data_IF_372047309227
#
_entry.id   IF_372047309227
#
_cell.length_a   1.000
_cell.length_b   1.000
_cell.length_c   1.000
_cell.angle_alpha   90.00
_cell.angle_beta   90.00
_cell.angle_gamma   90.00
#
_symmetry.space_group_name_H-M   'P 1'
#
loop_
_entity.id
_entity.type
_entity.pdbx_description
1 polymer ?
#
# COMPACT_ATOMS: atom_id res chain seq x y z
N UNK A 1 16.14 36.76 9.22
CA UNK A 1 16.06 35.42 8.25
C UNK A 1 15.07 34.58 8.21
N UNK A 2 14.20 34.05 7.38
CA UNK A 2 12.75 33.06 7.97
C UNK A 2 14.20 31.54 7.89
N UNK A 3 13.66 30.67 8.90
CA UNK A 3 14.39 29.34 8.70
C UNK A 3 13.97 28.98 7.58
N UNK A 4 14.51 28.05 6.35
CA UNK A 4 14.07 26.96 5.85
C UNK A 4 13.02 25.98 6.00
N UNK A 5 11.86 26.08 6.01
CA UNK A 5 10.81 25.07 6.33
C UNK A 5 11.27 23.59 6.23
N UNK A 6 11.76 22.96 6.91
CA UNK A 6 11.74 21.99 7.10
C UNK A 6 10.42 21.34 6.26
N UNK A 7 10.91 20.14 5.15
CA UNK A 7 10.08 19.50 4.57
C UNK A 7 9.34 18.61 5.08
N UNK A 8 8.16 18.15 5.20
CA UNK A 8 7.95 17.33 6.34
C UNK A 8 7.63 15.79 5.91
N UNK A 9 8.72 14.83 6.12
CA UNK A 9 8.79 13.61 6.25
C UNK A 9 7.40 12.86 6.40
N UNK A 10 7.22 11.63 5.65
CA UNK A 10 6.08 10.71 6.09
C UNK A 10 6.16 9.50 5.39
N UNK A 11 6.49 8.66 6.25
CA UNK A 11 6.67 7.22 6.12
C UNK A 11 5.94 5.90 6.80
N UNK A 12 5.72 5.15 5.85
CA UNK A 12 5.20 4.13 6.51
C UNK A 12 5.83 2.62 6.32
N UNK A 13 5.43 1.59 7.46
CA UNK A 13 6.55 0.29 7.75
C UNK A 13 5.32 -0.66 7.48
N UNK A 14 5.80 -1.94 6.45
CA UNK A 14 5.48 -2.99 5.92
C UNK A 14 5.98 -4.15 6.39
N UNK A 15 5.86 -5.42 7.06
CA UNK A 15 6.73 -5.98 8.34
C UNK A 15 5.67 -6.82 8.91
N UNK A 16 6.12 -7.30 9.96
CA UNK A 16 5.37 -8.42 10.75
C UNK A 16 6.02 -7.91 12.32
N UNK A 17 5.88 -9.25 13.13
CA UNK A 17 5.76 -8.93 14.46
C UNK A 17 7.05 -7.84 15.03
N UNK A 18 8.35 -7.74 14.51
CA UNK A 18 9.39 -6.91 14.73
C UNK A 18 8.83 -5.64 14.51
N UNK A 19 7.75 -5.11 13.05
CA UNK A 19 7.70 -4.10 13.20
C UNK A 19 6.22 -3.59 13.62
N UNK A 20 5.22 -4.89 14.05
CA UNK A 20 4.26 -4.23 15.01
C UNK A 20 4.85 -4.32 16.33
N UNK A 21 5.66 -4.41 17.10
CA UNK A 21 6.09 -4.12 18.12
C UNK A 21 5.98 -5.04 18.90
N UNK A 22 5.36 -6.30 18.61
CA UNK A 22 5.03 -7.62 19.55
C UNK A 22 5.95 -7.58 20.79
N UNK A 23 5.21 -7.69 21.72
CA UNK A 23 5.77 -7.96 23.34
C UNK A 23 6.46 -6.77 23.56
N UNK A 24 6.66 -5.70 23.31
CA UNK A 24 6.71 -3.74 23.56
C UNK A 24 5.57 -3.15 24.00
N UNK A 25 5.73 -2.19 24.84
CA UNK A 25 4.63 -1.25 24.02
C UNK A 25 4.50 -0.47 23.00
N UNK A 26 3.51 0.19 22.05
CA UNK A 26 3.47 0.95 21.12
C UNK A 26 4.33 1.74 20.97
N UNK A 27 4.62 2.47 22.15
CA UNK A 27 5.63 3.47 22.53
C UNK A 27 7.28 3.01 22.43
N UNK A 28 7.29 2.18 22.50
CA UNK A 28 8.59 1.42 22.68
C UNK A 28 8.90 0.54 21.21
N UNK A 29 8.22 0.23 20.49
CA UNK A 29 8.48 -0.21 18.45
C UNK A 29 9.10 0.35 18.21
N UNK A 30 10.16 -0.20 17.46
CA UNK A 30 11.15 0.63 16.39
C UNK A 30 11.26 1.47 15.92
N UNK A 31 9.40 1.72 14.84
CA UNK A 31 8.90 2.85 14.16
C UNK A 31 8.20 3.90 15.13
N UNK A 32 7.75 3.47 16.44
CA UNK A 32 8.17 5.01 17.22
C UNK A 32 9.48 5.44 17.81
N UNK A 33 9.90 4.62 17.98
CA UNK A 33 11.21 5.47 18.42
C UNK A 33 12.03 6.08 17.03
N UNK A 34 12.13 5.55 16.34
CA UNK A 34 12.15 6.20 14.69
C UNK A 34 11.84 7.96 14.99
N UNK A 35 10.41 7.56 15.19
CA UNK A 35 9.78 8.89 14.97
C UNK A 35 10.20 10.03 15.95
N UNK A 36 10.12 9.07 17.02
CA UNK A 36 10.93 10.27 18.34
C UNK A 36 12.43 10.73 18.62
N UNK A 37 12.98 9.80 17.94
CA UNK A 37 14.03 10.36 17.59
C UNK A 37 14.34 11.36 16.18
N UNK A 38 13.85 11.08 15.31
CA UNK A 38 14.02 12.19 13.91
C UNK A 38 13.64 13.52 14.70
N UNK A 39 12.04 13.64 15.15
CA UNK A 39 11.56 14.78 15.80
C UNK A 39 12.82 15.24 17.14
N UNK A 40 13.47 14.93 17.72
CA UNK A 40 14.57 15.36 18.43
C UNK A 40 15.59 15.65 18.31
N UNK A 41 16.28 15.57 16.79
CA UNK A 41 16.81 15.90 15.80
C UNK A 41 16.48 17.06 15.26
N UNK A 42 15.17 17.44 15.21
CA UNK A 42 14.81 19.21 14.50
C UNK A 42 13.81 18.42 13.21
N UNK A 43 13.99 17.28 13.53
CA UNK A 43 13.06 16.77 11.82
C UNK A 43 12.11 16.92 11.85
N UNK A 44 10.88 17.35 11.09
CA UNK A 44 9.64 17.08 11.16
C UNK A 44 9.08 15.66 10.47
N UNK A 45 8.85 14.55 11.20
CA UNK A 45 8.86 13.14 10.52
C UNK A 45 7.15 12.40 11.16
N UNK A 46 6.78 11.94 10.20
CA UNK A 46 5.49 11.15 10.82
C UNK A 46 5.15 9.87 10.20
N UNK A 47 4.81 8.85 11.29
CA UNK A 47 4.57 7.58 10.44
C UNK A 47 3.01 7.82 10.39
N UNK A 48 2.85 7.16 9.18
CA UNK A 48 1.24 6.99 8.96
C UNK A 48 0.61 6.08 8.58
N UNK A 49 1.74 4.96 8.71
CA UNK A 49 0.68 3.55 8.64
C UNK A 49 1.56 2.75 9.47
N UNK A 50 1.28 1.72 10.30
CA UNK A 50 1.85 0.65 10.05
C UNK A 50 1.04 -0.89 10.24
N UNK A 51 0.19 -1.23 9.63
CA UNK A 51 -0.42 -2.06 9.19
C UNK A 51 0.31 -3.63 9.76
N UNK A 52 1.64 -3.94 9.70
CA UNK A 52 2.25 -5.35 10.08
C UNK A 52 1.85 -5.97 11.31
N UNK A 53 1.49 -7.16 11.20
CA UNK A 53 0.81 -8.30 11.98
C UNK A 53 1.58 -8.98 12.32
N UNK A 54 1.79 -10.02 14.02
CA UNK A 54 2.26 -11.10 14.35
C UNK A 54 2.04 -12.00 13.48
N UNK A 55 3.12 -12.95 12.85
CA UNK A 55 2.87 -14.26 12.24
C UNK A 55 3.09 -14.15 10.93
N UNK A 56 3.01 -13.00 10.21
CA UNK A 56 2.65 -12.53 9.20
C UNK A 56 4.25 -12.93 7.87
N UNK A 57 4.14 -13.41 6.90
CA UNK A 57 5.12 -13.81 6.09
C UNK A 57 5.35 -12.48 5.02
N UNK A 58 6.55 -12.65 4.43
CA UNK A 58 6.18 -11.54 3.34
C UNK A 58 5.46 -11.51 2.09
N UNK A 59 4.32 -13.13 2.05
CA UNK A 59 3.80 -12.95 1.36
C UNK A 59 2.29 -12.48 1.53
N UNK A 60 2.11 -12.64 2.83
CA UNK A 60 0.86 -11.87 3.45
C UNK A 60 1.26 -9.88 3.90
N UNK A 61 2.76 -9.48 3.82
CA UNK A 61 2.56 -8.04 3.16
C UNK A 61 2.27 -7.30 2.11
N UNK A 62 2.15 -8.45 1.14
CA UNK A 62 2.39 -8.13 -0.22
C UNK A 62 1.22 -8.31 -0.45
N UNK A 63 0.38 -9.27 0.05
CA UNK A 63 -1.09 -10.31 -0.48
C UNK A 63 -2.30 -8.89 0.41
N UNK A 64 -1.96 -8.67 1.61
CA UNK A 64 -3.02 -7.90 2.69
C UNK A 64 -2.66 -6.64 3.09
N UNK A 65 -1.46 -6.59 4.04
CA UNK A 65 -0.74 -5.08 3.65
C UNK A 65 -0.50 -4.07 3.24
N UNK A 66 0.03 -4.34 1.58
CA UNK A 66 0.47 -3.60 0.88
C UNK A 66 -0.77 -2.64 0.33
N UNK A 67 -1.99 -3.46 -0.45
CA UNK A 67 -3.57 -3.23 -0.58
C UNK A 67 -3.96 -2.59 0.44
N UNK A 68 -4.13 -2.63 1.75
CA UNK A 68 -4.78 -1.75 3.06
C UNK A 68 -3.86 -0.79 2.89
N UNK A 69 -2.37 -0.40 3.16
CA UNK A 69 -1.66 0.91 3.17
C UNK A 69 -2.22 1.64 1.80
N UNK A 70 -2.28 0.94 0.80
CA UNK A 70 -2.64 1.63 -0.27
C UNK A 70 -4.00 2.79 -0.83
N UNK A 71 -5.15 1.68 0.08
CA UNK A 71 -6.28 1.68 0.05
C UNK A 71 -6.66 3.02 1.24
N UNK A 72 -6.30 3.25 2.16
CA UNK A 72 -6.03 3.72 3.16
C UNK A 72 -5.58 5.22 2.59
N UNK A 73 -5.00 5.08 2.70
CA UNK A 73 -4.15 6.62 2.40
C UNK A 73 -4.21 7.04 0.87
N UNK A 74 -4.96 6.13 0.03
CA UNK A 74 -5.61 6.84 -1.23
C UNK A 74 -7.01 7.71 -0.77
N UNK A 75 -7.72 6.86 0.19
CA UNK A 75 -8.90 7.49 0.51
C UNK A 75 -8.63 8.46 1.35
N UNK A 76 -7.36 8.66 2.59
CA UNK A 76 -7.36 10.21 3.13
C UNK A 76 -6.31 11.29 1.58
N UNK A 77 -6.69 10.95 0.76
CA UNK A 77 -6.53 11.61 -0.62
C UNK A 77 -7.61 12.23 -1.32
N UNK A 78 -8.99 11.33 -1.38
CA UNK A 78 -9.70 11.63 -2.00
C UNK A 78 -9.65 10.91 -3.52
N UNK A 79 -8.71 9.99 -3.73
CA UNK A 79 -8.62 9.27 -4.67
C UNK A 79 -9.17 7.68 -4.85
N UNK A 80 -9.80 7.27 -5.54
CA UNK A 80 -10.40 6.35 -6.14
C UNK A 80 -9.63 5.23 -6.04
N UNK A 81 -9.34 3.83 -5.54
CA UNK A 81 -8.50 2.82 -5.89
C UNK A 81 -9.60 1.75 -6.69
N UNK A 82 -8.97 1.09 -7.74
CA UNK A 82 -9.86 -0.23 -8.43
C UNK A 82 -8.67 -0.79 -8.12
N UNK A 83 -9.22 -2.29 -7.26
CA UNK A 83 -8.64 -3.34 -7.27
C UNK A 83 -8.22 -4.09 -8.82
N UNK A 84 -7.71 -4.91 -9.35
CA UNK A 84 -7.17 -5.62 -10.17
C UNK A 84 -7.19 -7.12 -9.80
N UNK A 85 -6.34 -7.07 -8.74
CA UNK A 85 -5.51 -8.38 -8.13
C UNK A 85 -6.98 -9.56 -8.25
N UNK A 86 -7.96 -9.64 -7.71
CA UNK A 86 -9.21 -11.09 -7.93
C UNK A 86 -9.08 -11.17 -9.24
N UNK A 87 -9.40 -10.25 -10.35
CA UNK A 87 -9.20 -10.57 -11.61
C UNK A 87 -7.49 -11.10 -12.17
N UNK A 88 -6.76 -10.32 -11.42
CA UNK A 88 -5.33 -11.44 -12.23
C UNK A 88 -4.92 -12.54 -11.59
N UNK A 89 -5.38 -13.01 -10.27
CA UNK A 89 -5.33 -14.42 -9.75
C UNK A 89 -6.07 -15.23 -10.66
N UNK A 90 -6.88 -15.03 -11.67
CA UNK A 90 -7.59 -16.05 -12.61
C UNK A 90 -6.44 -16.39 -13.49
N UNK A 91 -5.60 -15.81 -13.83
CA UNK A 91 -4.83 -15.62 -15.01
C UNK A 91 -3.77 -16.70 -14.85
N UNK A 92 -3.37 -17.23 -13.28
CA UNK A 92 -2.69 -18.72 -13.26
C UNK A 92 -3.69 -19.92 -13.36
N UNK A 93 -5.17 -19.90 -13.80
CA UNK A 93 -6.12 -20.78 -14.04
C UNK A 93 -6.69 -20.70 -15.28
N UNK A 94 -6.48 -19.39 -15.94
CA UNK A 94 -6.98 -19.17 -17.51
C UNK A 94 -6.06 -18.76 -18.19
N UNK A 95 -5.39 -19.59 -18.89
CA UNK A 95 -4.30 -19.20 -19.87
C UNK A 95 -4.49 -18.31 -21.02
N UNK A 96 -5.66 -18.49 -21.68
CA UNK A 96 -6.18 -17.23 -22.38
C UNK A 96 -5.96 -15.39 -21.99
N UNK A 97 -5.65 -15.71 -20.55
CA UNK A 97 -5.73 -14.14 -19.70
C UNK A 97 -3.81 -13.73 -19.18
N UNK A 98 -3.25 -15.21 -20.56
CA UNK A 98 -1.61 -14.94 -20.16
C UNK A 98 -1.12 -14.57 -21.79
N UNK A 99 -0.03 -13.74 -22.22
CA UNK A 99 0.50 -13.35 -23.67
C UNK A 99 0.82 -14.82 -23.67
N UNK A 100 1.72 -14.70 -24.82
CA UNK A 100 2.38 -16.12 -25.58
C UNK A 100 3.64 -16.31 -24.83
N UNK A 101 4.31 -15.17 -24.15
CA UNK A 101 5.24 -15.19 -23.51
C UNK A 101 5.71 -16.07 -22.05
N UNK A 102 3.89 -16.38 -21.89
CA UNK A 102 3.52 -17.03 -20.68
C UNK A 102 4.14 -16.18 -19.28
N UNK A 103 3.96 -15.01 -19.22
CA UNK A 103 4.49 -14.06 -18.31
C UNK A 103 3.51 -12.79 -18.15
N UNK A 104 3.32 -12.10 -19.28
CA UNK A 104 2.25 -11.28 -19.48
C UNK A 104 0.82 -11.08 -19.07
N UNK A 105 0.10 -9.92 -18.85
CA UNK A 105 -1.59 -10.02 -19.38
C UNK A 105 -1.11 -9.60 -20.96
N UNK A 106 -2.51 -11.04 -21.45
CA UNK A 106 -2.83 -10.97 -22.89
C UNK A 106 -3.40 -9.97 -22.73
N UNK A 107 -3.98 -9.79 -24.44
CA UNK A 107 -5.54 -8.48 -24.72
C UNK A 107 -6.69 -8.76 -24.14
N UNK A 108 -6.79 -10.22 -23.55
CA UNK A 108 -8.44 -10.14 -22.96
C UNK A 108 -8.19 -9.69 -21.51
N UNK A 109 -6.80 -10.03 -21.16
CA UNK A 109 -6.78 -9.63 -19.33
C UNK A 109 -6.60 -8.36 -19.20
N UNK A 110 -5.97 -7.40 -20.13
CA UNK A 110 -6.33 -6.07 -20.32
C UNK A 110 -7.96 -5.03 -20.62
N UNK A 111 -8.35 -6.21 -21.57
CA UNK A 111 -10.25 -6.12 -21.39
C UNK A 111 -10.94 -6.03 -20.10
N UNK A 112 -10.47 -7.66 -19.57
CA UNK A 112 -11.41 -7.65 -18.56
C UNK A 112 -11.24 -6.42 -16.97
N UNK A 113 -9.95 -5.69 -17.20
CA UNK A 113 -9.22 -5.18 -15.94
C UNK A 113 -10.17 -4.00 -16.77
N UNK A 114 -9.90 -3.42 -17.79
CA UNK A 114 -10.71 -1.65 -18.38
C UNK A 114 -11.84 -1.91 -17.83
N UNK A 115 -12.82 -3.04 -17.98
CA UNK A 115 -14.00 -2.82 -17.64
C UNK A 115 -14.02 -2.52 -16.15
N UNK A 116 -13.40 -2.55 -15.21
CA UNK A 116 -13.77 -2.56 -13.94
C UNK A 116 -13.16 -0.83 -13.71
N UNK A 117 -12.09 -0.56 -14.14
CA UNK A 117 -11.44 0.46 -14.02
C UNK A 117 -12.57 1.68 -14.94
N UNK A 118 -13.20 1.30 -15.87
CA UNK A 118 -13.92 1.98 -16.52
C UNK A 118 -14.92 2.46 -15.72
N UNK A 119 -15.69 1.61 -15.08
CA UNK A 119 -17.05 1.86 -14.35
C UNK A 119 -16.49 2.35 -13.27
N UNK A 120 -15.26 2.59 -12.57
CA UNK A 120 -15.26 2.93 -11.32
C UNK A 120 -14.93 4.73 -11.72
N UNK A 121 -14.23 4.76 -13.08
CA UNK A 121 -13.85 6.07 -13.11
C UNK A 121 -14.82 6.50 -14.18
N UNK A 122 -15.90 6.03 -14.72
CA UNK A 122 -17.11 7.33 -15.63
C UNK A 122 -18.20 7.07 -13.63
N UNK A 123 -18.28 6.31 -13.03
CA UNK A 123 -19.15 7.11 -11.49
C UNK A 123 -18.09 8.02 -11.10
N UNK A 124 -16.80 8.30 -10.83
CA UNK A 124 -16.14 9.36 -10.52
C UNK A 124 -16.00 10.50 -11.43
N UNK A 125 -16.43 10.42 -12.59
CA UNK A 125 -16.25 11.68 -13.81
C UNK A 125 -18.12 12.02 -14.06
N UNK A 126 -18.58 11.53 -13.50
CA UNK A 126 -20.15 11.84 -14.19
C UNK A 126 -20.68 11.99 -12.68
N UNK A 127 -20.20 12.28 -11.19
CA UNK A 127 -20.99 12.80 -10.00
C UNK A 127 -21.39 14.04 -10.11
#
# INVERSE_FOLDING_TARGET
MAQPKTEKIRYAVIGDSYSCGEGAKPSESWPALLTQNLKAQGLDADLVSNPSVTGWTTKDAIDKESPKFVTEEARKRGLEVVDIFPISKKMGQDKSLVAKDGLHPSAKAYAEWEKIIFQAALELLTR
#
